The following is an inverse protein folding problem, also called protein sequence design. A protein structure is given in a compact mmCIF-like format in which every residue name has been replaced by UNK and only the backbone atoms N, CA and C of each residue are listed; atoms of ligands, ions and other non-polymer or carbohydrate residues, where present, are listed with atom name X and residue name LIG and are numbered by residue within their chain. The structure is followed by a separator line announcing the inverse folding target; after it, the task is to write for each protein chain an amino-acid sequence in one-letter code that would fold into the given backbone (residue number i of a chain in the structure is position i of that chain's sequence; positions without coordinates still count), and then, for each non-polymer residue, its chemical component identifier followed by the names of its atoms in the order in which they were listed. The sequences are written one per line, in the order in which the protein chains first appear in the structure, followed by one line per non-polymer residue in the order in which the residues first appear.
data_IF_119564604341
#
_entry.id   IF_119564604341
#
_cell.length_a   1.000
_cell.length_b   1.000
_cell.length_c   1.000
_cell.angle_alpha   90.00
_cell.angle_beta   90.00
_cell.angle_gamma   90.00
#
_symmetry.space_group_name_H-M   'P 1'
#
loop_
_entity.id
_entity.type
_entity.pdbx_description
1 polymer ?
#
# COMPACT_ATOMS: atom_id res chain seq x y z
N UNK A 1 -28.34 0.17 19.72
CA UNK A 1 -28.63 0.90 21.18
C UNK A 1 -30.04 0.63 21.86
N UNK A 2 -31.12 0.60 20.42
CA UNK A 2 -32.30 0.10 21.03
C UNK A 2 -32.85 -0.95 21.94
N UNK A 3 -32.17 -2.51 20.99
CA UNK A 3 -32.35 -3.37 22.00
C UNK A 3 -31.44 -3.75 23.99
N UNK A 4 -30.15 -2.58 23.81
CA UNK A 4 -30.30 -2.43 25.12
C UNK A 4 -31.10 -1.53 26.03
N UNK A 5 -31.87 -0.54 25.63
CA UNK A 5 -32.76 -0.21 26.31
C UNK A 5 -34.05 -0.47 26.22
N UNK A 6 -34.52 -1.51 25.36
CA UNK A 6 -35.94 -2.51 25.43
C UNK A 6 -35.71 -3.21 26.07
N UNK A 7 -34.35 -4.02 26.47
CA UNK A 7 -34.07 -5.46 27.62
C UNK A 7 -33.84 -4.40 29.42
N UNK A 8 -33.07 -3.43 29.26
CA UNK A 8 -33.43 -2.62 30.59
C UNK A 8 -34.23 -1.91 30.86
N UNK A 9 -35.84 -1.69 29.78
CA UNK A 9 -36.97 -1.37 30.30
C UNK A 9 -37.65 -2.44 30.78
N UNK A 10 -37.70 -3.70 30.15
CA UNK A 10 -38.30 -4.83 30.28
C UNK A 10 -39.24 -4.80 29.82
N UNK A 11 -39.32 -4.23 28.45
CA UNK A 11 -40.21 -4.58 27.27
C UNK A 11 -40.79 -5.66 26.61
N UNK A 12 -41.66 -6.22 26.30
CA UNK A 12 -42.42 -7.46 25.94
C UNK A 12 -41.89 -7.72 24.55
N UNK A 13 -40.81 -8.67 24.02
CA UNK A 13 -40.69 -9.14 22.69
C UNK A 13 -41.85 -8.61 21.40
N UNK A 14 -42.89 -8.98 21.56
CA UNK A 14 -44.08 -8.76 20.57
C UNK A 14 -44.15 -6.97 20.27
N UNK A 15 -43.84 -6.38 21.71
CA UNK A 15 -44.17 -4.71 21.23
C UNK A 15 -42.96 -3.82 20.83
N UNK A 16 -41.97 -4.75 20.58
CA UNK A 16 -40.17 -4.39 20.06
C UNK A 16 -40.77 -4.08 18.37
N UNK A 17 -41.40 -4.58 17.54
CA UNK A 17 -41.43 -4.20 16.34
C UNK A 17 -42.50 -2.79 15.87
N UNK A 18 -43.16 -2.64 16.54
CA UNK A 18 -44.29 -1.40 17.31
C UNK A 18 -43.66 -0.69 17.35
N UNK A 19 -42.67 -0.53 18.00
CA UNK A 19 -41.86 0.72 19.14
C UNK A 19 -41.14 1.22 17.81
N UNK A 20 -40.47 0.14 17.01
CA UNK A 20 -39.29 0.25 16.21
C UNK A 20 -40.03 1.17 14.90
N UNK A 21 -40.97 0.40 14.62
CA UNK A 21 -41.66 1.77 13.55
C UNK A 21 -41.70 3.00 13.86
N UNK A 22 -42.14 3.11 14.85
CA UNK A 22 -42.46 4.91 14.91
C UNK A 22 -40.70 5.11 15.60
N UNK A 23 -39.65 4.80 15.54
CA UNK A 23 -38.18 5.31 15.81
C UNK A 23 -37.16 5.09 14.62
N UNK A 24 -37.83 4.56 12.90
CA UNK A 24 -36.74 4.77 11.97
C UNK A 24 -37.63 5.63 11.13
N UNK A 25 -36.24 6.36 10.34
CA UNK A 25 -36.61 7.67 9.52
C UNK A 25 -35.53 7.04 8.63
N UNK A 26 -36.27 7.04 7.34
CA UNK A 26 -35.81 6.98 6.17
C UNK A 26 -35.49 5.45 5.05
N UNK A 27 -34.17 5.47 4.98
CA UNK A 27 -34.26 3.97 4.28
C UNK A 27 -34.51 3.02 5.31
N UNK A 28 -34.69 3.03 6.39
CA UNK A 28 -34.87 1.62 7.69
C UNK A 28 -36.45 1.86 7.44
N UNK A 29 -37.22 3.17 7.52
CA UNK A 29 -38.55 2.81 7.26
C UNK A 29 -39.49 2.34 5.77
N UNK A 30 -38.36 2.69 4.98
CA UNK A 30 -38.99 2.31 3.68
C UNK A 30 -38.44 0.80 3.17
N UNK A 31 -37.61 0.33 4.04
CA UNK A 31 -37.69 -1.26 4.22
C UNK A 31 -38.34 -2.02 5.11
N UNK A 32 -38.67 -1.36 6.04
CA UNK A 32 -39.97 -1.61 6.74
C UNK A 32 -40.85 -1.94 6.28
N UNK A 33 -41.79 -0.46 5.00
CA UNK A 33 -42.88 -0.69 4.47
C UNK A 33 -42.71 -1.72 3.45
N UNK A 34 -42.10 -2.05 2.81
CA UNK A 34 -41.96 -3.67 1.99
C UNK A 34 -41.70 -5.21 2.73
N UNK A 35 -41.89 -5.03 4.10
CA UNK A 35 -42.56 -6.28 4.41
C UNK A 35 -43.74 -6.23 4.50
N UNK A 36 -44.30 -8.07 4.10
CA UNK A 36 -45.73 -8.42 5.07
C UNK A 36 -46.22 -8.11 6.20
N UNK A 37 -47.35 -7.56 6.11
CA UNK A 37 -48.02 -7.64 7.93
C UNK A 37 -47.50 -8.48 9.20
N UNK A 38 -47.29 -9.84 7.96
CA UNK A 38 -46.98 -11.00 9.20
C UNK A 38 -45.37 -10.79 9.65
N UNK A 39 -44.22 -10.30 8.86
CA UNK A 39 -43.20 -10.17 8.87
C UNK A 39 -42.78 -8.50 9.53
N UNK A 40 -43.65 -7.47 9.78
CA UNK A 40 -43.63 -6.75 10.46
C UNK A 40 -43.92 -6.87 11.35
N UNK A 41 -44.53 -7.85 12.21
CA UNK A 41 -44.82 -7.72 13.22
C UNK A 41 -43.77 -8.80 14.32
N UNK A 42 -42.75 -9.27 13.39
CA UNK A 42 -41.14 -10.29 14.21
C UNK A 42 -40.52 -9.42 14.26
N UNK A 43 -39.56 -9.00 15.12
CA UNK A 43 -38.54 -8.43 15.79
C UNK A 43 -37.67 -8.74 14.94
N UNK A 44 -37.08 -10.22 14.71
CA UNK A 44 -35.86 -10.26 13.86
C UNK A 44 -36.12 -10.16 12.35
N UNK A 45 -37.45 -10.63 11.93
CA UNK A 45 -37.87 -10.17 10.59
C UNK A 45 -37.43 -8.73 10.25
N UNK A 46 -38.01 -7.56 11.08
CA UNK A 46 -38.05 -6.31 10.96
C UNK A 46 -36.19 -6.01 11.11
N UNK A 47 -35.58 -6.31 12.08
CA UNK A 47 -34.33 -6.22 12.49
C UNK A 47 -33.19 -6.99 10.76
N UNK A 48 -33.40 -7.61 10.83
CA UNK A 48 -33.06 -8.64 9.25
C UNK A 48 -33.20 -7.54 8.13
N UNK A 49 -34.23 -7.11 7.65
CA UNK A 49 -35.03 -6.09 7.09
C UNK A 49 -34.17 -4.76 6.59
N UNK A 50 -34.28 -4.31 7.72
CA UNK A 50 -33.72 -2.64 8.35
C UNK A 50 -32.26 -3.70 7.99
N UNK A 51 -31.58 -4.10 8.67
CA UNK A 51 -29.71 -4.57 8.15
C UNK A 51 -30.13 -4.88 7.37
N UNK A 52 -30.45 -5.64 6.10
CA UNK A 52 -30.15 -5.88 4.77
C UNK A 52 -30.14 -4.55 4.03
N UNK A 53 -31.19 -3.83 4.34
CA UNK A 53 -31.35 -2.30 3.83
C UNK A 53 -30.20 -1.00 3.87
N UNK A 54 -29.34 -1.47 5.02
CA UNK A 54 -28.26 -0.71 5.17
C UNK A 54 -26.90 -1.69 5.23
N UNK A 55 -26.73 -3.08 5.12
CA UNK A 55 -25.87 -3.88 5.09
C UNK A 55 -25.18 -4.62 3.49
N UNK A 56 -26.07 -3.91 2.77
CA UNK A 56 -25.77 -4.63 1.18
C UNK A 56 -25.30 -3.55 0.57
N UNK A 57 -24.09 -3.28 0.79
CA UNK A 57 -22.81 -2.74 0.03
C UNK A 57 -21.62 -2.82 0.95
N UNK A 58 -21.30 -3.41 1.23
CA UNK A 58 -19.75 -4.09 1.66
C UNK A 58 -18.78 -3.35 0.92
N UNK A 59 -18.81 -2.65 -0.65
CA UNK A 59 -18.13 -1.48 -1.13
C UNK A 59 -18.14 -0.22 -0.48
N UNK A 60 -19.46 0.03 0.25
CA UNK A 60 -19.38 1.26 1.28
C UNK A 60 -18.77 1.30 2.32
N UNK A 61 -19.11 0.29 2.98
CA UNK A 61 -18.04 0.27 4.42
C UNK A 61 -16.84 0.33 3.95
N UNK A 62 -16.32 -0.11 2.83
CA UNK A 62 -15.09 -0.11 1.92
C UNK A 62 -14.89 1.22 1.97
N UNK A 63 -15.12 2.05 1.20
CA UNK A 63 -15.09 3.29 0.69
C UNK A 63 -15.29 4.16 1.95
N UNK A 64 -16.05 4.06 3.00
CA UNK A 64 -15.89 4.64 3.91
C UNK A 64 -14.33 4.61 4.69
N UNK A 65 -13.84 3.58 4.64
CA UNK A 65 -12.81 2.98 5.76
C UNK A 65 -11.87 3.65 4.97
N UNK A 66 -11.92 3.99 3.26
CA UNK A 66 -10.34 4.66 2.79
C UNK A 66 -10.26 5.60 2.72
N UNK A 67 -11.54 6.17 2.74
CA UNK A 67 -11.58 7.78 3.21
C UNK A 67 -11.73 8.45 3.75
N UNK A 68 -12.14 7.83 4.82
CA UNK A 68 -12.51 8.36 6.46
C UNK A 68 -11.25 9.37 6.87
N UNK A 69 -11.14 10.70 6.86
CA UNK A 69 -9.87 10.79 7.36
C UNK A 69 -10.04 11.72 8.64
N UNK A 70 -9.31 11.73 9.47
CA UNK A 70 -9.07 12.76 10.93
C UNK A 70 -9.45 14.04 11.08
N UNK A 71 -10.86 14.38 11.67
CA UNK A 71 -11.55 15.81 11.75
C UNK A 71 -10.74 16.49 13.13
N UNK A 72 -10.33 18.01 12.21
CA UNK A 72 -9.91 18.77 13.55
C UNK A 72 -9.89 18.62 15.03
N UNK A 73 -11.15 18.58 15.37
CA UNK A 73 -11.95 18.16 16.64
C UNK A 73 -12.08 16.84 17.42
N UNK A 74 -11.48 15.71 16.48
CA UNK A 74 -11.57 14.17 17.11
C UNK A 74 -10.11 14.29 17.52
N UNK A 75 -10.01 13.36 18.57
CA UNK A 75 -8.72 13.13 19.15
C UNK A 75 -8.20 11.89 18.23
N UNK A 76 -7.01 11.27 18.29
CA UNK A 76 -6.48 10.36 17.74
C UNK A 76 -7.10 9.01 18.39
N UNK A 77 -7.12 8.44 19.19
CA UNK A 77 -8.12 7.60 19.85
C UNK A 77 -9.75 7.39 19.56
N UNK A 78 -10.14 8.17 19.20
CA UNK A 78 -11.31 8.12 18.67
C UNK A 78 -11.28 7.90 16.87
N UNK A 79 -10.53 8.52 16.15
CA UNK A 79 -10.19 8.05 14.66
C UNK A 79 -9.58 6.64 14.70
N UNK A 80 -8.16 5.89 15.78
CA UNK A 80 -8.47 4.77 15.31
C UNK A 80 -9.37 4.22 15.47
N UNK A 81 -10.51 4.07 16.57
CA UNK A 81 -11.31 3.63 16.95
C UNK A 81 -12.28 3.28 16.16
N UNK A 82 -12.44 4.26 15.38
CA UNK A 82 -13.61 4.65 14.30
C UNK A 82 -13.09 3.75 13.28
N UNK A 83 -11.74 4.36 12.86
CA UNK A 83 -11.02 3.91 11.48
C UNK A 83 -11.35 1.83 11.91
N UNK A 84 -10.72 1.45 13.16
CA UNK A 84 -11.22 -0.31 13.30
C UNK A 84 -12.63 -0.55 12.85
N UNK A 85 -13.62 0.14 13.75
CA UNK A 85 -15.01 -0.28 13.99
C UNK A 85 -15.49 -0.45 12.24
N UNK A 86 -14.90 1.08 11.37
CA UNK A 86 -15.17 0.50 9.79
C UNK A 86 -14.72 -0.52 9.06
N UNK A 87 -13.71 -0.83 9.39
CA UNK A 87 -12.60 -2.12 8.95
C UNK A 87 -13.54 -3.77 9.67
N UNK A 88 -13.96 -3.35 10.95
CA UNK A 88 -14.51 -4.89 11.56
C UNK A 88 -15.96 -5.02 10.60
N UNK A 89 -16.81 -4.21 10.42
CA UNK A 89 -18.10 -3.86 9.99
C UNK A 89 -17.78 -4.10 8.22
N UNK A 90 -16.90 -3.79 7.58
CA UNK A 90 -16.60 -4.12 6.16
C UNK A 90 -15.91 -5.83 6.13
N UNK A 91 -15.61 -5.89 7.16
CA UNK A 91 -14.92 -7.25 7.26
C UNK A 91 -16.24 -8.42 7.33
N UNK A 92 -16.59 -7.99 8.12
CA UNK A 92 -18.52 -9.05 8.88
C UNK A 92 -19.22 -9.07 7.55
N UNK A 93 -19.29 -7.77 7.20
CA UNK A 93 -20.27 -7.70 5.65
C UNK A 93 -19.99 -8.30 4.72
N UNK A 94 -18.31 -8.38 4.25
CA UNK A 94 -18.00 -9.44 3.71
C UNK A 94 -17.91 -10.98 3.49
N UNK A 95 -18.11 -11.31 4.58
CA UNK A 95 -18.41 -12.34 5.44
C UNK A 95 -17.10 -13.33 6.04
N UNK A 96 -16.04 -12.32 6.19
CA UNK A 96 -14.31 -13.20 5.95
C UNK A 96 -14.14 -13.78 7.68
N UNK A 97 -14.21 -14.95 7.43
CA UNK A 97 -13.81 -15.79 9.07
C UNK A 97 -12.30 -15.74 9.09
N UNK A 98 -11.70 -16.23 8.25
CA UNK A 98 -10.30 -16.53 8.23
C UNK A 98 -9.08 -15.24 7.46
N UNK A 99 -7.93 -15.61 8.82
CA UNK A 99 -7.09 -14.36 7.59
C UNK A 99 -7.09 -14.59 6.33
N UNK A 100 -6.92 -15.56 5.75
CA UNK A 100 -6.54 -16.12 4.41
C UNK A 100 -8.11 -15.12 3.55
N UNK A 101 -9.13 -15.35 4.21
CA UNK A 101 -10.24 -14.42 2.93
C UNK A 101 -10.18 -13.19 3.31
N UNK A 102 -9.62 -12.80 4.56
CA UNK A 102 -9.28 -11.31 4.60
C UNK A 102 -8.35 -11.10 4.03
N UNK A 103 -7.09 -11.64 3.55
CA UNK A 103 -5.90 -11.15 2.87
C UNK A 103 -6.48 -11.18 1.29
N UNK A 104 -7.46 -11.99 0.91
CA UNK A 104 -7.41 -12.11 -0.19
C UNK A 104 -9.02 -11.28 -1.09
N UNK A 105 -9.13 -10.66 0.00
CA UNK A 105 -10.46 -9.77 0.23
C UNK A 105 -9.87 -8.33 -0.39
N UNK A 106 -8.26 -8.30 0.99
CA UNK A 106 -7.65 -7.05 0.59
C UNK A 106 -6.46 -7.22 -0.83
N UNK A 107 -6.58 -8.08 -1.56
CA UNK A 107 -5.42 -8.41 -2.42
C UNK A 107 -6.45 -8.15 -3.44
N UNK A 108 -7.83 -8.66 -3.58
CA UNK A 108 -8.74 -8.58 -4.65
C UNK A 108 -8.96 -6.74 -4.84
N UNK A 109 -8.92 -6.73 -3.85
CA UNK A 109 -9.90 -4.47 -4.13
C UNK A 109 -8.10 -4.05 -5.14
N UNK A 110 -6.66 -4.26 -4.57
CA UNK A 110 -5.72 -4.42 -5.38
C UNK A 110 -5.89 -4.40 -6.75
N UNK A 111 -6.32 -5.68 -7.18
CA UNK A 111 -6.32 -6.22 -8.29
C UNK A 111 -7.50 -5.44 -9.36
N UNK A 112 -8.17 -5.10 -8.83
CA UNK A 112 -9.58 -4.72 -9.25
C UNK A 112 -9.14 -3.05 -9.45
N UNK A 113 -8.44 -2.79 -8.74
CA UNK A 113 -7.87 -0.96 -8.84
C UNK A 113 -6.81 -1.21 -9.87
N UNK A 114 -6.17 -2.25 -10.55
CA UNK A 114 -4.71 -2.83 -11.17
C UNK A 114 -5.26 -2.96 -12.46
N UNK A 115 -7.01 -3.50 -13.11
CA UNK A 115 -7.62 -3.78 -14.50
C UNK A 115 -8.33 -2.71 -14.91
N UNK A 116 -8.84 -2.78 -16.33
CA UNK A 116 -9.18 -1.61 -17.21
C UNK A 116 -11.17 -1.50 -15.81
N UNK A 117 -11.13 -0.45 -15.90
CA UNK A 117 -12.77 0.25 -15.21
C UNK A 117 -13.97 -0.88 -15.46
N UNK A 118 -13.99 -1.20 -17.25
CA UNK A 118 -14.97 -2.30 -17.51
C UNK A 118 -14.69 -3.49 -16.82
N UNK A 119 -13.25 -3.89 -16.57
CA UNK A 119 -13.14 -5.38 -16.26
C UNK A 119 -13.37 -5.43 -14.53
N UNK A 120 -12.72 -4.27 -13.92
CA UNK A 120 -13.45 -4.46 -12.50
C UNK A 120 -14.95 -4.27 -12.29
N UNK A 121 -15.53 -3.32 -13.13
CA UNK A 121 -16.85 -3.53 -12.43
C UNK A 121 -17.88 -4.98 -13.23
N UNK A 122 -17.58 -5.39 -14.22
CA UNK A 122 -17.37 -7.44 -13.93
C UNK A 122 -17.51 -8.00 -13.18
N UNK A 123 -16.07 -8.14 -12.99
CA UNK A 123 -15.83 -8.51 -11.18
C UNK A 123 -16.53 -8.23 -10.10
N UNK A 124 -16.82 -6.59 -10.16
CA UNK A 124 -18.02 -6.85 -8.97
C UNK A 124 -19.07 -7.35 -9.36
N UNK A 125 -19.78 -6.99 -10.01
CA UNK A 125 -20.92 -7.97 -10.23
C UNK A 125 -21.10 -9.11 -10.13
N UNK A 126 -20.08 -9.86 -10.49
CA UNK A 126 -19.56 -11.82 -10.22
C UNK A 126 -19.22 -11.65 -8.95
N UNK A 127 -18.89 -10.83 -8.10
CA UNK A 127 -18.67 -10.41 -6.04
C UNK A 127 -17.53 -11.63 -6.05
N UNK A 128 -16.42 -11.28 -7.35
CA UNK A 128 -15.29 -12.21 -7.13
C UNK A 128 -14.57 -12.26 -5.82
N UNK A 129 -14.31 -12.91 -4.74
CA UNK A 129 -14.10 -12.63 -3.41
C UNK A 129 -12.45 -13.51 -3.21
N UNK A 130 -11.83 -14.43 -4.35
CA UNK A 130 -10.67 -14.87 -4.50
C UNK A 130 -10.36 -14.53 -5.49
N UNK A 131 -8.51 -14.19 -5.40
CA UNK A 131 -7.97 -13.55 -6.33
C UNK A 131 -7.66 -14.80 -7.42
N UNK A 132 -7.26 -16.07 -7.37
CA UNK A 132 -7.46 -16.81 -8.33
C UNK A 132 -8.95 -17.30 -9.83
N UNK A 133 -10.28 -16.77 -8.83
CA UNK A 133 -11.49 -16.92 -9.07
C UNK A 133 -11.24 -15.15 -10.10
N UNK A 134 -11.06 -14.47 -9.69
CA UNK A 134 -11.02 -13.16 -10.24
C UNK A 134 -10.42 -12.82 -11.26
N UNK A 135 -8.92 -13.80 -11.33
CA UNK A 135 -7.95 -14.03 -12.23
C UNK A 135 -8.60 -14.62 -13.59
N UNK A 136 -9.45 -15.88 -13.80
CA UNK A 136 -9.83 -16.44 -14.22
C UNK A 136 -11.10 -15.81 -15.06
N UNK A 137 -11.80 -15.21 -14.53
CA UNK A 137 -13.41 -14.43 -14.58
C UNK A 137 -13.08 -13.09 -15.83
N UNK A 138 -11.82 -12.61 -15.33
CA UNK A 138 -11.05 -11.37 -16.04
C UNK A 138 -10.76 -11.78 -17.29
N UNK A 139 -9.73 -13.09 -17.44
CA UNK A 139 -9.61 -13.48 -18.86
C UNK A 139 -10.52 -14.39 -19.57
N UNK A 140 -11.73 -14.51 -19.06
CA UNK A 140 -13.25 -15.45 -19.92
C UNK A 140 -13.66 -13.69 -20.47
N UNK A 141 -13.85 -12.80 -19.61
CA UNK A 141 -14.47 -11.83 -19.62
C UNK A 141 -13.59 -10.50 -21.00
N UNK A 142 -12.45 -11.10 -20.97
CA UNK A 142 -11.26 -10.35 -21.92
C UNK A 142 -11.79 -10.97 -23.18
N UNK A 143 -11.59 -12.29 -23.25
CA UNK A 143 -12.10 -13.38 -24.27
C UNK A 143 -13.22 -13.09 -25.08
N UNK A 144 -14.17 -12.87 -24.13
CA UNK A 144 -15.82 -13.12 -24.34
C UNK A 144 -15.83 -11.41 -25.00
N UNK A 145 -15.73 -10.51 -24.33
CA UNK A 145 -15.59 -8.48 -24.56
C UNK A 145 -14.62 -8.25 -26.05
N UNK A 146 -13.41 -9.63 -26.59
CA UNK A 146 -12.78 -9.17 -27.73
C UNK A 146 -12.74 -7.77 -28.32
N UNK A 147 -13.86 -7.77 -28.69
CA UNK A 147 -14.06 -6.18 -29.76
C UNK A 147 -14.07 -4.95 -29.11
N UNK A 148 -14.02 -4.79 -27.84
CA UNK A 148 -14.12 -3.97 -26.92
C UNK A 148 -12.44 -3.54 -26.89
N UNK A 149 -11.80 -3.69 -26.46
CA UNK A 149 -10.22 -3.96 -26.09
C UNK A 149 -9.28 -4.01 -27.21
N UNK A 150 -9.93 -3.99 -28.60
CA UNK A 150 -9.18 -4.11 -29.80
C UNK A 150 -8.61 -2.51 -30.31
N UNK A 151 -7.88 -2.19 -30.24
CA UNK A 151 -6.91 -1.32 -30.88
C UNK A 151 -5.22 -1.16 -29.84
N UNK A 152 -4.37 -1.19 -30.51
CA UNK A 152 -3.57 -1.75 -31.29
C UNK A 152 -2.70 -2.59 -31.31
N UNK A 153 -2.35 -3.58 -31.99
CA UNK A 153 -0.83 -4.20 -32.28
C UNK A 153 -0.91 -4.86 -33.23
N UNK A 154 0.29 -5.94 -34.30
CA UNK A 154 -0.20 -6.31 -35.11
C UNK A 154 0.60 -7.96 -35.40
N UNK A 155 0.08 -8.58 -35.74
CA UNK A 155 -0.02 -10.10 -34.91
C UNK A 155 1.22 -11.43 -35.31
N UNK A 156 1.38 -11.70 -34.19
CA UNK A 156 1.70 -13.45 -34.21
C UNK A 156 0.96 -14.18 -33.78
N UNK A 157 0.08 -15.09 -34.73
CA UNK A 157 0.14 -16.85 -34.67
C UNK A 157 0.49 -17.33 -35.15
N UNK A 158 1.04 -18.48 -35.09
CA UNK A 158 0.40 -19.45 -35.02
C UNK A 158 1.07 -20.42 -33.95
N UNK A 159 0.32 -21.37 -32.80
CA UNK A 159 0.32 -22.39 -32.43
C UNK A 159 -0.34 -23.38 -33.11
N UNK A 160 0.09 -24.21 -33.06
CA UNK A 160 -1.07 -25.51 -33.01
C UNK A 160 -0.39 -26.73 -31.97
N UNK A 161 -1.74 -27.07 -31.48
CA UNK A 161 -2.12 -28.61 -30.59
C UNK A 161 -3.08 -29.02 -31.58
N UNK A 162 -3.05 -30.36 -31.60
CA UNK A 162 -3.83 -30.92 -29.97
C UNK A 162 -3.04 -32.70 -30.27
N UNK A 163 -3.43 -32.81 -28.75
CA UNK A 163 -4.31 -34.20 -28.72
C UNK A 163 -3.71 -35.56 -27.79
N UNK A 164 -4.68 -35.70 -26.74
CA UNK A 164 -4.77 -36.74 -25.94
C UNK A 164 -4.67 -38.32 -26.72
N UNK A 165 -4.14 -39.38 -26.00
CA UNK A 165 -4.94 -40.64 -25.77
C UNK A 165 -4.13 -41.45 -24.99
N UNK A 166 -4.85 -42.17 -24.24
CA UNK A 166 -4.67 -43.14 -23.46
C UNK A 166 -3.70 -44.60 -23.79
N UNK A 167 -3.41 -45.61 -22.77
CA UNK A 167 -4.10 -46.79 -23.13
C UNK A 167 -4.35 -47.72 -21.60
N UNK A 168 -5.27 -48.49 -21.72
CA UNK A 168 -5.69 -49.44 -20.85
C UNK A 168 -4.89 -51.23 -21.45
N UNK A 169 -4.80 -51.35 -20.28
CA UNK A 169 -5.19 -53.53 -20.49
C UNK A 169 -4.24 -54.43 -20.54
N UNK A 170 -3.66 -55.02 -19.88
CA UNK A 170 -4.65 -56.16 -18.98
C UNK A 170 -3.60 -57.22 -18.38
N UNK A 171 -5.09 -57.41 -17.28
CA UNK A 171 -4.99 -59.02 -16.89
C UNK A 171 -3.62 -59.60 -16.39
N UNK A 172 -3.45 -60.22 -15.23
CA UNK A 172 -4.22 -60.88 -13.99
C UNK A 172 -3.97 -62.28 -14.00
N UNK A 173 -4.35 -63.30 -12.64
CA UNK A 173 -5.29 -62.74 -11.19
C UNK A 173 -4.89 -63.90 -10.30
N UNK A 174 -5.74 -63.03 -9.24
CA UNK A 174 -5.88 -63.55 -7.77
C UNK A 174 -5.04 -64.58 -6.31
N UNK A 175 -5.07 -65.08 -5.49
CA UNK A 175 -6.41 -64.84 -4.75
C UNK A 175 -6.24 -64.54 -3.44
N UNK A 176 -7.53 -64.28 -2.64
CA UNK A 176 -7.80 -63.72 -0.85
C UNK A 176 -7.37 -65.32 -0.12
N UNK A 177 -7.47 -64.80 1.36
CA UNK A 177 -8.26 -65.00 2.06
C UNK A 177 -7.62 -64.61 3.75
N UNK A 178 -7.52 -64.57 4.60
CA UNK A 178 -8.05 -64.26 6.05
C UNK A 178 -9.47 -65.76 6.24
N UNK A 179 -9.43 -65.81 7.75
CA UNK A 179 -8.85 -65.99 8.76
C UNK A 179 -8.86 -67.32 9.56
N UNK A 180 -8.03 -67.48 11.08
CA UNK A 180 -8.53 -67.90 12.22
C UNK A 180 -9.08 -69.25 12.43
N UNK A 181 -8.22 -69.57 13.82
CA UNK A 181 -8.95 -70.78 14.96
C UNK A 181 -8.50 -71.77 14.69
N UNK A 182 -8.85 -72.09 15.93
CA UNK A 182 -8.41 -74.16 16.21
C UNK A 182 -6.65 -74.29 17.57
N UNK A 183 -6.77 -74.66 18.26
CA UNK A 183 -7.35 -75.76 19.12
C UNK A 183 -6.78 -77.01 19.09
N UNK A 184 -6.03 -77.98 19.88
CA UNK A 184 -6.18 -78.18 21.03
C UNK A 184 -5.19 -80.13 21.07
N UNK A 185 -4.05 -79.52 22.31
CA UNK A 185 -4.02 -81.09 22.54
C UNK A 185 -3.28 -81.28 23.52
N UNK A 186 -3.72 -82.20 24.49
CA UNK A 186 -3.53 -82.67 26.00
C UNK A 186 -2.66 -83.08 26.40
N UNK A 187 -1.88 -82.73 28.17
CA UNK A 187 -1.37 -82.95 28.84
C UNK A 187 -0.91 -84.76 28.70
N UNK A 188 0.03 -84.71 29.46
CA UNK A 188 0.88 -85.76 30.19
C UNK A 188 2.07 -86.07 30.92
N UNK A 189 2.22 -85.84 32.37
CA UNK A 189 2.71 -86.61 33.35
C UNK A 189 3.76 -85.79 34.06
N UNK A 190 3.12 -85.44 35.11
CA UNK A 190 3.78 -85.29 36.16
C UNK A 190 5.21 -86.34 36.54
N UNK A 191 6.49 -85.97 36.48
CA UNK A 191 7.35 -86.44 36.55
C UNK A 191 8.54 -85.30 37.56
N UNK A 192 8.75 -85.55 38.91
CA UNK A 192 9.77 -85.24 40.03
C UNK A 192 10.71 -84.84 39.13
N UNK A 193 11.23 -83.72 38.72
CA UNK A 193 12.96 -83.92 38.06
C UNK A 193 13.94 -83.32 39.04
N UNK A 194 14.66 -84.62 38.75
CA UNK A 194 15.68 -83.80 40.23
C UNK A 194 16.40 -82.54 39.39
N UNK A 195 16.63 -81.58 40.22
CA UNK A 195 17.07 -80.83 39.44
C UNK A 195 18.77 -80.25 40.11
N UNK A 196 19.13 -80.51 38.67
CA UNK A 196 20.67 -80.64 38.44
C UNK A 196 20.94 -78.95 39.04
N UNK A 197 21.89 -78.82 40.44
CA UNK A 197 22.24 -77.31 40.51
C UNK A 197 23.55 -76.72 39.28
N UNK A 198 23.90 -77.35 38.81
CA UNK A 198 24.80 -77.19 38.28
C UNK A 198 24.08 -76.73 36.51
N UNK A 199 23.32 -77.05 36.34
CA UNK A 199 22.48 -76.88 34.90
C UNK A 199 21.32 -75.70 35.15
N UNK A 200 21.11 -75.50 36.28
CA UNK A 200 20.27 -74.08 36.86
C UNK A 200 21.49 -73.19 36.81
N UNK A 201 22.88 -73.34 36.90
CA UNK A 201 23.57 -72.02 37.24
C UNK A 201 23.68 -71.45 35.53
N UNK A 202 23.76 -72.60 34.83
CA UNK A 202 23.92 -72.62 33.29
C UNK A 202 23.02 -71.61 32.57
N UNK A 203 21.57 -72.22 33.03
CA UNK A 203 20.18 -71.75 32.34
C UNK A 203 20.22 -70.44 32.67
N UNK A 204 20.32 -70.14 34.36
CA UNK A 204 20.77 -68.50 35.06
C UNK A 204 21.79 -67.78 33.84
N UNK A 205 22.53 -68.27 33.55
CA UNK A 205 23.33 -67.62 32.57
C UNK A 205 23.15 -67.33 31.11
N UNK A 206 22.42 -68.18 30.83
CA UNK A 206 21.66 -68.43 29.33
C UNK A 206 20.35 -67.22 29.18
N UNK A 207 19.98 -67.37 30.16
CA UNK A 207 18.45 -66.17 30.78
C UNK A 207 19.15 -64.66 30.69
N UNK A 208 20.22 -64.56 31.29
CA UNK A 208 21.35 -63.13 31.38
C UNK A 208 21.52 -63.16 30.03
N UNK A 209 21.74 -63.38 29.48
CA UNK A 209 22.65 -63.63 27.97
C UNK A 209 21.42 -62.98 27.09
N UNK A 210 20.58 -63.83 27.26
CA UNK A 210 19.00 -63.72 26.20
C UNK A 210 18.44 -62.46 26.17
N UNK A 211 18.57 -61.86 27.62
CA UNK A 211 17.75 -60.37 28.13
C UNK A 211 19.00 -59.59 27.76
N UNK A 212 20.57 -59.52 27.81
CA UNK A 212 21.08 -58.80 27.01
C UNK A 212 21.30 -58.89 25.34
N UNK A 213 20.92 -60.03 25.17
CA UNK A 213 20.47 -59.87 23.30
C UNK A 213 19.24 -59.33 23.18
N UNK A 214 18.18 -59.48 23.68
CA UNK A 214 17.16 -58.52 24.03
C UNK A 214 17.08 -57.27 23.99
N UNK A 215 17.77 -56.65 24.99
CA UNK A 215 18.10 -55.26 25.09
C UNK A 215 19.24 -54.65 23.96
N UNK A 216 20.02 -55.25 23.61
CA UNK A 216 21.01 -54.91 22.16
C UNK A 216 20.03 -54.63 21.09
N UNK A 217 18.98 -55.77 20.80
CA UNK A 217 18.21 -55.92 19.84
C UNK A 217 17.28 -53.91 19.74
N UNK A 218 16.38 -53.89 20.89
CA UNK A 218 15.66 -52.48 21.36
C UNK A 218 16.82 -51.63 20.58
N UNK A 219 18.35 -51.27 21.70
CA UNK A 219 19.09 -50.92 21.13
C UNK A 219 19.35 -50.67 19.76
N UNK A 220 20.07 -51.36 19.04
CA UNK A 220 19.65 -51.15 17.49
C UNK A 220 18.50 -50.76 16.91
N UNK A 221 17.20 -51.21 17.12
CA UNK A 221 16.18 -50.74 16.58
C UNK A 221 16.35 -49.03 16.71
N UNK A 222 16.25 -48.78 18.04
CA UNK A 222 16.50 -47.14 18.35
C UNK A 222 17.93 -46.51 17.69
N UNK A 223 18.59 -47.11 17.55
CA UNK A 223 20.00 -46.66 16.65
C UNK A 223 19.73 -45.92 15.28
N UNK A 224 18.99 -47.22 14.77
CA UNK A 224 18.37 -47.81 13.18
C UNK A 224 17.62 -46.19 13.15
N UNK A 225 16.56 -45.98 14.11
CA UNK A 225 15.49 -45.12 14.02
C UNK A 225 16.33 -43.38 14.01
N UNK A 226 17.06 -43.41 15.01
CA UNK A 226 17.96 -42.34 15.40
C UNK A 226 18.53 -41.56 13.67
N UNK A 227 19.36 -42.97 13.32
CA UNK A 227 19.86 -42.92 11.88
C UNK A 227 19.20 -42.11 10.74
N UNK A 228 17.80 -42.61 10.93
CA UNK A 228 17.10 -42.77 9.29
C UNK A 228 16.33 -40.92 9.52
N UNK A 229 15.99 -40.69 11.40
CA UNK A 229 15.95 -39.00 11.78
C UNK A 229 17.01 -37.70 11.38
N UNK A 230 18.11 -38.94 11.49
CA UNK A 230 19.49 -37.67 10.89
C UNK A 230 19.49 -37.20 9.71
N UNK A 231 19.24 -38.63 8.84
CA UNK A 231 19.21 -38.78 7.22
C UNK A 231 18.51 -37.77 6.96
N UNK A 232 16.85 -37.99 7.29
CA UNK A 232 16.21 -36.94 7.16
C UNK A 232 16.07 -35.28 7.41
N UNK A 233 16.84 -35.31 8.54
CA UNK A 233 17.04 -33.99 8.54
C UNK A 233 18.39 -33.29 8.45
N UNK A 234 19.35 -33.80 7.88
CA UNK A 234 20.62 -33.59 7.01
C UNK A 234 19.96 -33.39 5.36
N UNK A 235 18.67 -34.06 4.74
CA UNK A 235 17.90 -32.92 3.55
C UNK A 235 16.99 -32.33 3.46
N UNK A 236 16.36 -31.95 4.74
CA UNK A 236 15.94 -30.68 5.11
C UNK A 236 16.93 -29.30 5.41
N UNK A 237 17.90 -29.25 5.67
CA UNK A 237 19.47 -28.78 5.93
C UNK A 237 20.09 -28.61 4.33
N UNK A 238 20.06 -29.13 3.55
CA UNK A 238 20.83 -29.17 2.01
C UNK A 238 19.44 -28.57 1.40
N UNK A 239 17.88 -28.71 1.83
CA UNK A 239 16.96 -28.35 1.18
C UNK A 239 17.09 -26.64 1.21
N UNK A 240 16.92 -26.31 2.68
CA UNK A 240 16.90 -24.88 2.88
C UNK A 240 18.31 -24.20 2.40
N UNK A 241 19.53 -24.70 2.65
CA UNK A 241 20.52 -23.91 1.94
C UNK A 241 20.43 -23.99 0.72
N UNK A 242 19.91 -24.88 0.15
CA UNK A 242 19.63 -24.64 -1.95
C UNK A 242 18.29 -23.05 -2.07
N UNK A 243 17.72 -23.13 -1.20
CA UNK A 243 16.32 -21.89 -0.70
C UNK A 243 16.51 -20.88 0.00
N UNK A 244 17.83 -20.47 0.55
CA UNK A 244 18.79 -19.60 0.79
C UNK A 244 19.69 -18.92 0.36
N UNK A 245 19.95 -19.86 -0.59
CA UNK A 245 21.21 -19.85 -1.95
C UNK A 245 20.35 -18.77 -2.80
N UNK A 246 18.72 -19.22 -2.96
CA UNK A 246 18.36 -18.73 -4.21
C UNK A 246 17.63 -17.08 -3.99
N UNK A 247 17.19 -17.44 -2.78
CA UNK A 247 16.94 -15.94 -2.03
C UNK A 247 17.85 -15.00 -2.00
N UNK A 248 18.97 -15.45 -1.57
CA UNK A 248 20.34 -14.37 -1.93
C UNK A 248 20.72 -13.95 -3.08
N UNK A 249 20.28 -14.62 -4.09
CA UNK A 249 20.47 -13.90 -5.56
C UNK A 249 19.27 -13.50 -5.95
N UNK A 250 18.46 -13.78 -5.36
CA UNK A 250 17.01 -12.22 -5.55
C UNK A 250 16.75 -11.13 -4.77
N UNK A 251 18.11 -10.86 -3.87
CA UNK A 251 17.76 -9.87 -3.10
C UNK A 251 18.49 -9.16 -3.55
N UNK A 252 20.16 -10.13 -4.39
CA UNK A 252 20.99 -8.95 -4.96
C UNK A 252 20.57 -8.14 -6.32
N UNK A 253 19.86 -9.32 -6.97
CA UNK A 253 19.29 -8.89 -8.22
C UNK A 253 18.36 -7.71 -8.08
N UNK A 254 17.20 -7.63 -6.69
CA UNK A 254 16.62 -6.61 -6.46
C UNK A 254 17.29 -5.07 -5.83
N UNK A 255 18.65 -5.55 -5.25
CA UNK A 255 19.39 -4.17 -4.72
C UNK A 255 20.08 -3.43 -6.25
N UNK A 256 20.49 -4.42 -6.66
CA UNK A 256 21.24 -4.08 -8.59
C UNK A 256 19.96 -3.33 -8.95
N UNK A 257 18.82 -3.43 -8.83
CA UNK A 257 17.63 -2.87 -9.69
C UNK A 257 17.54 -1.57 -8.31
N UNK A 258 17.33 -1.84 -7.23
CA UNK A 258 16.53 -0.35 -6.66
C UNK A 258 18.17 0.64 -7.09
N UNK A 259 19.33 0.19 -6.86
CA UNK A 259 20.36 0.79 -7.45
C UNK A 259 20.57 1.68 -8.50
N UNK A 260 20.09 0.78 -9.43
CA UNK A 260 19.34 1.74 -11.06
C UNK A 260 18.82 2.44 -10.85
N UNK A 261 17.77 1.94 -10.02
CA UNK A 261 16.27 2.93 -10.25
C UNK A 261 16.71 4.65 -9.52
N UNK A 262 17.36 4.52 -8.68
CA UNK A 262 17.62 5.49 -7.52
C UNK A 262 18.12 6.33 -8.34
N UNK A 263 19.30 6.32 -8.79
CA UNK A 263 20.37 7.03 -10.06
C UNK A 263 19.09 7.15 -11.38
N UNK A 264 18.68 6.68 -11.87
CA UNK A 264 17.46 6.70 -13.13
C UNK A 264 16.57 7.64 -12.43
N UNK A 265 16.20 8.14 -11.14
CA UNK A 265 15.53 8.82 -10.41
C UNK A 265 16.47 10.31 -10.18
N UNK A 266 17.76 10.26 -9.92
CA UNK A 266 18.53 11.37 -9.26
C UNK A 266 19.12 12.05 -10.71
N UNK A 267 18.98 11.45 -11.79
CA UNK A 267 18.87 11.92 -13.28
C UNK A 267 17.65 12.28 -13.27
N UNK A 268 16.60 11.91 -13.11
CA UNK A 268 15.28 12.36 -13.66
C UNK A 268 15.06 13.44 -13.24
N UNK A 269 15.39 13.86 -12.33
CA UNK A 269 15.63 14.62 -11.07
C UNK A 269 15.77 16.41 -11.52
N UNK A 270 17.25 16.02 -11.79
CA UNK A 270 18.22 16.88 -12.20
C UNK A 270 17.56 17.86 -13.44
N UNK A 271 17.42 16.57 -14.63
CA UNK A 271 17.08 16.85 -16.02
C UNK A 271 15.61 17.58 -16.08
N UNK A 272 14.50 17.77 -14.58
CA UNK A 272 13.77 18.27 -14.67
C UNK A 272 13.78 19.83 -13.63
N UNK A 273 14.78 19.64 -12.94
CA UNK A 273 15.28 20.96 -12.41
C UNK A 273 15.87 21.65 -13.91
N UNK A 274 16.70 21.16 -14.28
CA UNK A 274 17.44 21.56 -15.33
C UNK A 274 16.15 22.88 -16.34
N UNK A 275 15.42 21.86 -17.11
CA UNK A 275 14.29 22.45 -17.75
C UNK A 275 13.25 23.65 -17.00
N UNK A 276 13.10 23.48 -15.99
CA UNK A 276 12.29 24.75 -15.26
C UNK A 276 13.11 25.59 -14.69
N UNK A 277 14.31 25.45 -14.50
CA UNK A 277 15.43 26.48 -14.68
C UNK A 277 15.61 27.61 -15.99
N UNK A 278 15.83 26.78 -16.99
CA UNK A 278 15.75 27.03 -18.45
C UNK A 278 14.35 27.86 -18.79
N UNK A 279 13.17 27.07 -18.20
CA UNK A 279 11.40 27.89 -19.06
C UNK A 279 11.53 29.13 -17.77
N UNK A 280 12.05 28.93 -16.68
CA UNK A 280 12.36 30.24 -15.98
C UNK A 280 13.61 31.40 -15.80
N UNK A 281 14.53 31.27 -16.96
CA UNK A 281 15.18 32.18 -16.84
C UNK A 281 15.04 33.59 -16.92
N UNK A 282 14.27 33.67 -18.22
CA UNK A 282 13.48 34.97 -18.76
C UNK A 282 12.40 35.33 -17.44
N UNK A 283 12.04 35.45 -16.49
CA UNK A 283 11.09 35.60 -16.05
C UNK A 283 11.97 36.29 -14.21
N UNK A 284 11.14 37.16 -13.96
CA UNK A 284 11.24 38.15 -12.91
C UNK A 284 10.26 38.05 -11.73
N UNK A 285 10.20 38.23 -10.36
CA UNK A 285 9.51 38.27 -9.91
C UNK A 285 9.50 39.39 -9.06
N UNK A 286 8.58 40.18 -8.87
CA UNK A 286 7.59 41.47 -8.26
C UNK A 286 7.07 41.33 -6.77
N UNK A 287 7.78 41.86 -5.87
CA UNK A 287 7.01 41.73 -4.82
C UNK A 287 6.87 43.03 -4.34
N UNK A 288 5.92 43.12 -3.47
CA UNK A 288 5.14 44.12 -2.52
C UNK A 288 3.97 45.04 -3.41
N UNK A 289 3.73 44.33 -4.52
CA UNK A 289 2.87 45.35 -5.21
C UNK A 289 1.46 45.11 -5.01
N UNK A 290 0.23 46.13 -4.47
CA UNK A 290 -0.74 45.84 -3.99
C UNK A 290 -1.94 45.20 -4.71
N UNK A 291 -2.72 44.52 -4.27
CA UNK A 291 -4.30 43.69 -5.03
C UNK A 291 -5.11 44.25 -4.72
N UNK A 292 -5.51 45.00 -6.30
CA UNK A 292 -6.85 45.42 -6.39
C UNK A 292 -7.92 44.94 -6.59
N UNK A 293 -9.58 45.19 -5.99
CA UNK A 293 -10.81 44.25 -5.94
C UNK A 293 -11.40 43.75 -7.44
N UNK A 294 -10.33 44.73 -8.86
CA UNK A 294 -10.32 43.80 -10.39
C UNK A 294 -8.94 43.86 -10.84
N UNK A 295 -8.34 42.68 -10.00
CA UNK A 295 -6.00 42.82 -10.00
C UNK A 295 -6.25 42.73 -11.36
N UNK A 296 -5.97 43.63 -11.88
CA UNK A 296 -4.95 43.50 -13.19
C UNK A 296 -3.51 43.71 -13.45
N UNK A 297 -3.03 42.39 -13.31
CA UNK A 297 -0.86 42.65 -12.53
C UNK A 297 -0.77 43.13 -13.86
N UNK A 298 -0.98 43.33 -15.21
CA UNK A 298 -0.67 43.83 -16.53
C UNK A 298 -0.85 45.48 -15.70
N UNK A 299 -1.92 45.98 -15.90
CA UNK A 299 -1.89 47.56 -16.04
C UNK A 299 -0.59 47.89 -14.51
N UNK A 300 -0.78 47.08 -12.86
CA UNK A 300 0.01 47.20 -11.81
C UNK A 300 1.28 47.16 -12.64
N UNK A 301 1.51 46.63 -12.97
CA UNK A 301 3.34 46.32 -12.88
C UNK A 301 3.37 47.29 -14.76
N UNK A 302 2.78 47.43 -15.10
CA UNK A 302 3.10 48.55 -16.11
C UNK A 302 3.47 49.94 -15.53
N UNK A 303 2.33 50.13 -14.90
CA UNK A 303 2.67 51.59 -14.07
C UNK A 303 3.51 51.68 -13.11
N UNK A 304 4.28 50.52 -12.57
CA UNK A 304 5.05 50.55 -11.44
C UNK A 304 6.65 50.12 -12.33
N UNK A 305 6.94 49.86 -13.42
CA UNK A 305 7.60 49.94 -14.25
C UNK A 305 7.89 51.55 -14.78
N UNK A 306 6.83 51.81 -15.00
CA UNK A 306 7.32 53.31 -15.57
C UNK A 306 7.73 54.36 -14.48
N UNK A 307 6.99 54.23 -13.06
CA UNK A 307 7.04 55.01 -12.31
C UNK A 307 8.02 54.92 -11.25
N UNK A 308 8.35 53.69 -10.73
CA UNK A 308 9.32 53.33 -9.98
C UNK A 308 10.82 53.13 -10.57
N UNK A 309 10.77 52.08 -12.06
CA UNK A 309 11.73 51.99 -12.42
C UNK A 309 12.17 52.51 -13.81
N UNK A 310 11.67 53.86 -13.64
CA UNK A 310 12.00 54.58 -15.07
C UNK A 310 11.88 54.30 -15.99
N UNK A 311 11.41 52.62 -16.69
CA UNK A 311 11.32 52.82 -17.66
C UNK A 311 10.59 53.06 -18.97
N UNK A 312 11.30 53.43 -19.92
CA UNK A 312 9.84 53.53 -21.44
C UNK A 312 8.88 52.86 -21.54
N UNK A 313 7.48 52.98 -21.85
CA UNK A 313 6.31 52.22 -21.95
C UNK A 313 7.03 51.24 -23.19
N UNK A 314 7.34 51.52 -23.86
CA UNK A 314 7.68 50.41 -25.33
C UNK A 314 8.64 49.27 -24.38
N UNK A 315 9.49 49.50 -23.79
CA UNK A 315 10.44 48.45 -23.19
C UNK A 315 9.37 47.01 -22.71
N UNK A 316 7.93 47.83 -21.98
CA UNK A 316 7.31 47.12 -20.81
C UNK A 316 6.45 46.39 -22.30
N UNK A 317 6.54 46.28 -23.86
CA UNK A 317 5.57 45.40 -24.55
C UNK A 317 5.81 43.79 -24.40
N UNK A 318 5.03 42.98 -25.11
CA UNK A 318 5.27 41.44 -24.35
C UNK A 318 5.35 40.78 -23.65
N UNK A 319 5.38 41.06 -22.54
CA UNK A 319 5.44 40.64 -21.63
C UNK A 319 4.29 40.29 -20.69
N UNK A 320 4.45 38.79 -20.21
CA UNK A 320 2.99 38.17 -19.97
C UNK A 320 3.20 38.09 -18.17
N UNK A 321 2.34 38.61 -17.70
CA UNK A 321 2.15 38.98 -16.08
C UNK A 321 1.45 38.02 -15.48
N UNK A 322 1.50 37.55 -14.32
CA UNK A 322 0.65 36.29 -13.76
C UNK A 322 0.90 36.16 -12.05
N UNK A 323 -0.42 36.43 -11.32
CA UNK A 323 0.00 36.43 -9.60
C UNK A 323 -0.18 35.04 -9.41
N UNK A 324 0.95 34.98 -8.32
CA UNK A 324 1.68 33.65 -7.98
C UNK A 324 0.87 32.92 -6.51
N UNK A 325 0.03 32.13 -6.61
CA UNK A 325 -0.56 31.35 -5.60
C UNK A 325 -1.65 32.04 -5.06
N UNK A 326 -2.91 31.16 -4.16
CA UNK A 326 -4.15 31.77 -3.74
C UNK A 326 -4.07 33.27 -2.97
N UNK A 327 -4.85 33.96 -2.61
CA UNK A 327 -4.91 35.50 -2.18
C UNK A 327 -5.19 34.84 -0.79
N UNK A 328 -3.65 35.92 -0.15
CA UNK A 328 -3.70 35.54 1.39
C UNK A 328 -4.75 36.76 2.25
N UNK A 329 -5.59 35.78 2.96
CA UNK A 329 -6.38 36.60 3.77
C UNK A 329 -6.20 37.15 5.06
N UNK A 330 -5.34 36.60 5.28
CA UNK A 330 -4.53 36.36 7.16
C UNK A 330 -3.88 37.68 7.18
N UNK A 331 -2.75 37.98 6.01
CA UNK A 331 -1.78 38.78 6.23
C UNK A 331 -2.00 39.78 5.68
N UNK A 332 -2.94 40.21 4.82
CA UNK A 332 -3.07 41.20 3.77
C UNK A 332 -2.30 41.78 3.14
N UNK A 333 -0.84 40.37 3.09
CA UNK A 333 0.21 40.63 1.99
C UNK A 333 -0.12 40.14 0.81
N UNK A 334 0.49 41.37 -0.63
CA UNK A 334 0.09 40.95 -1.80
C UNK A 334 0.84 39.87 -2.39
N UNK A 335 0.40 39.21 -3.08
CA UNK A 335 1.07 38.40 -3.54
C UNK A 335 2.23 38.37 -4.99
N UNK A 336 2.85 37.67 -5.08
CA UNK A 336 4.18 38.07 -6.03
C UNK A 336 3.55 37.78 -7.30
N UNK A 337 3.88 39.11 -8.33
CA UNK A 337 3.40 38.86 -9.95
C UNK A 337 4.67 38.25 -10.13
N UNK A 338 4.47 37.59 -11.16
CA UNK A 338 6.13 36.87 -12.27
C UNK A 338 5.94 37.80 -13.42
N UNK A 339 6.84 37.90 -13.81
CA UNK A 339 6.47 38.61 -15.24
C UNK A 339 7.73 37.52 -16.08
N UNK A 340 7.09 37.31 -17.12
CA UNK A 340 7.93 36.19 -18.44
C UNK A 340 7.90 37.07 -19.54
N UNK A 341 9.28 37.69 -19.80
CA UNK A 341 9.96 38.17 -20.73
C UNK A 341 9.90 37.39 -21.85
N UNK A 342 9.92 37.53 -23.12
CA UNK A 342 10.20 37.25 -24.03
C UNK A 342 11.58 37.31 -24.71
N UNK A 343 12.23 37.58 -24.55
CA UNK A 343 13.62 38.01 -24.54
C UNK A 343 14.26 38.68 -23.01
N UNK A 344 15.26 37.50 -23.17
CA UNK A 344 16.51 37.73 -21.98
C UNK A 344 17.37 38.93 -21.74
N UNK A 345 18.09 39.74 -22.86
CA UNK A 345 18.03 41.24 -23.23
C UNK A 345 17.15 41.89 -22.32
N UNK A 346 15.64 41.81 -22.54
CA UNK A 346 14.68 43.23 -22.20
C UNK A 346 14.36 42.76 -20.43
N UNK A 347 14.69 41.66 -20.31
CA UNK A 347 14.45 40.87 -18.56
C UNK A 347 15.87 41.56 -17.89
N UNK A 348 17.14 41.74 -18.55
CA UNK A 348 18.39 42.27 -17.93
C UNK A 348 18.26 43.42 -17.68
N UNK A 349 17.29 44.55 -18.57
CA UNK A 349 17.81 45.54 -19.11
C UNK A 349 16.64 46.18 -17.65
N UNK A 350 15.80 45.74 -17.06
CA UNK A 350 14.57 45.75 -16.02
C UNK A 350 15.57 45.17 -14.82
N UNK A 351 16.36 43.86 -14.85
CA UNK A 351 16.91 43.63 -13.34
C UNK A 351 17.94 44.68 -13.32
N UNK A 352 18.40 45.28 -14.03
CA UNK A 352 20.04 46.49 -14.24
C UNK A 352 18.77 47.71 -13.27
N UNK A 353 17.41 47.99 -13.35
CA UNK A 353 16.85 49.38 -12.98
C UNK A 353 16.24 48.48 -11.39
N UNK A 354 15.97 47.72 -10.71
CA UNK A 354 16.35 47.06 -9.63
C UNK A 354 16.66 47.81 -8.23
N UNK A 355 18.06 48.29 -8.41
CA UNK A 355 19.00 48.96 -7.52
C UNK A 355 18.07 50.70 -7.50
N UNK A 356 17.04 50.77 -8.33
CA UNK A 356 16.18 51.79 -7.92
C UNK A 356 15.27 51.68 -6.76
N UNK A 357 14.71 50.79 -6.38
CA UNK A 357 14.00 49.80 -5.16
C UNK A 357 14.08 49.61 -4.21
N UNK A 358 16.25 50.25 -3.69
CA UNK A 358 16.64 50.04 -2.72
C UNK A 358 15.82 50.81 -1.73
N UNK A 359 15.44 50.47 -0.36
CA UNK A 359 14.75 51.19 0.88
C UNK A 359 13.14 51.79 0.54
N UNK A 360 12.69 50.83 -0.99
CA UNK A 360 11.59 50.92 -0.66
C UNK A 360 11.26 49.41 0.08
N UNK A 361 9.42 49.07 0.01
CA UNK A 361 8.94 47.81 0.35
C UNK A 361 9.01 46.97 -0.94
N UNK A 362 9.68 47.02 -1.89
CA UNK A 362 9.15 46.72 -3.77
C UNK A 362 10.60 45.71 -3.44
N UNK A 363 10.33 44.88 -4.11
CA UNK A 363 11.27 43.42 -4.46
C UNK A 363 11.51 43.52 -6.06
N UNK A 364 12.35 42.94 -6.46
CA UNK A 364 12.59 42.28 -7.98
C UNK A 364 13.62 41.40 -8.02
N UNK A 365 13.54 40.08 -8.17
CA UNK A 365 14.20 38.91 -7.69
C UNK A 365 13.80 38.26 -9.12
N UNK A 366 15.42 36.93 -9.11
CA UNK A 366 14.98 35.85 -10.42
C UNK A 366 14.10 35.14 -9.99
N UNK A 367 13.16 34.64 -10.87
CA UNK A 367 12.37 33.25 -10.66
C UNK A 367 13.42 32.03 -10.71
N UNK A 368 13.10 31.38 -9.55
CA UNK A 368 14.07 29.94 -9.68
C UNK A 368 12.78 29.08 -9.36
N UNK A 369 13.20 27.69 -9.78
CA UNK A 369 12.58 26.42 -9.08
C UNK A 369 12.33 26.49 -7.89
N UNK A 370 11.30 25.76 -7.32
CA UNK A 370 11.11 25.83 -5.94
C UNK A 370 11.85 25.26 -4.73
N UNK A 371 12.76 24.30 -5.80
CA UNK A 371 13.37 23.15 -4.29
C UNK A 371 15.16 24.17 -5.00
N UNK A 372 15.42 25.23 -5.81
CA UNK A 372 16.68 25.94 -5.67
C UNK A 372 15.64 27.11 -4.93
N UNK A 373 14.55 27.39 -4.58
CA UNK A 373 14.24 28.45 -3.54
C UNK A 373 14.04 27.71 -1.91
N UNK A 374 14.23 26.54 -2.14
CA UNK A 374 14.31 25.87 -0.63
C UNK A 374 15.90 25.79 -0.54
N UNK A 375 16.56 25.38 -1.21
CA UNK A 375 18.30 25.42 -1.06
C UNK A 375 18.61 26.50 -0.58
N UNK A 376 18.28 28.23 -0.98
CA UNK A 376 18.69 29.61 -0.79
C UNK A 376 17.48 29.55 0.38
N UNK A 377 16.14 29.70 1.28
CA UNK A 377 15.83 29.48 2.43
C UNK A 377 16.78 29.45 2.81
N UNK A 378 17.66 27.97 3.14
CA UNK A 378 18.33 27.96 4.02
C UNK A 378 20.16 28.54 4.27
N UNK A 379 20.14 29.38 3.24
CA UNK A 379 21.30 30.15 3.23
C UNK A 379 21.30 31.27 3.15
N UNK A 380 19.54 32.24 2.97
CA UNK A 380 19.81 33.16 3.48
C UNK A 380 19.87 33.78 5.57
N UNK A 381 19.76 33.02 6.15
CA UNK A 381 20.31 33.17 7.08
C UNK A 381 21.52 33.38 7.53
N UNK A 382 22.67 32.57 6.72
CA UNK A 382 24.01 32.48 6.80
C UNK A 382 24.63 33.28 6.17
N UNK A 383 24.13 34.08 5.09
CA UNK A 383 24.07 35.12 4.31
C UNK A 383 24.05 36.33 5.21
N UNK A 384 22.95 36.53 5.99
CA UNK A 384 22.67 37.54 6.49
C UNK A 384 23.41 37.57 7.65
N UNK A 385 23.92 37.02 8.52
CA UNK A 385 25.07 36.54 9.79
C UNK A 385 26.20 36.93 8.71
N UNK A 386 26.92 36.23 7.98
CA UNK A 386 27.89 36.63 7.76
C UNK A 386 28.32 37.96 6.97
N UNK A 387 27.44 38.57 6.75
CA UNK A 387 27.21 40.23 6.38
C UNK A 387 27.32 40.96 7.30
N UNK A 388 26.44 40.77 8.23
CA UNK A 388 26.79 41.44 10.04
C UNK A 388 28.40 41.34 10.77
N UNK A 389 28.94 40.43 10.20
CA UNK A 389 30.16 40.00 10.89
C UNK A 389 31.00 40.66 9.36
N UNK A 390 30.68 41.42 8.88
CA UNK A 390 31.70 42.32 7.87
C UNK A 390 32.14 41.59 6.67
N UNK A 391 31.62 40.17 6.33
CA UNK A 391 32.42 39.47 5.33
C UNK A 391 31.56 39.93 4.19
N UNK A 392 32.04 39.66 2.83
CA UNK A 392 31.31 39.79 1.34
C UNK A 392 30.55 38.51 1.27
N UNK A 393 29.20 38.35 1.48
CA UNK A 393 28.71 36.93 0.79
C UNK A 393 27.53 37.19 -0.07
N UNK A 394 27.59 36.61 -1.21
CA UNK A 394 26.48 36.75 -2.07
C UNK A 394 25.98 34.78 -2.68
N UNK A 395 24.79 34.77 -3.05
CA UNK A 395 24.23 33.93 -3.15
C UNK A 395 24.09 33.81 -4.80
N UNK A 396 24.71 33.24 -5.33
CA UNK A 396 24.41 32.53 -7.00
C UNK A 396 23.94 31.44 -6.58
N UNK A 397 22.39 32.03 -7.71
CA UNK A 397 21.43 30.31 -7.87
C UNK A 397 21.47 29.42 -5.98
N UNK A 398 21.59 28.90 -6.20
CA UNK A 398 22.09 27.64 -5.03
C UNK A 398 23.05 27.40 -4.22
N UNK A 399 24.19 28.55 -4.71
CA UNK A 399 25.17 28.40 -3.81
C UNK A 399 25.77 29.54 -3.05
N UNK A 400 26.16 29.91 -2.39
CA UNK A 400 26.88 30.85 -1.65
C UNK A 400 28.51 30.70 -1.13
N UNK A 401 28.95 32.26 -1.63
CA UNK A 401 30.46 32.35 -1.35
C UNK A 401 30.47 33.58 -0.44
N UNK A 402 31.38 33.23 0.42
CA UNK A 402 32.20 34.45 1.44
C UNK A 402 33.20 34.58 1.08
N UNK A 403 33.83 36.08 1.22
CA UNK A 403 35.12 36.51 0.46
C UNK A 403 35.60 35.61 -0.35
N UNK A 404 35.04 35.64 -1.59
CA UNK A 404 35.28 34.40 -3.00
C UNK A 404 35.45 33.26 -2.31
N UNK A 405 35.07 32.34 -1.63
CA UNK A 405 35.05 31.21 -1.19
C UNK A 405 34.05 30.38 -1.36
N UNK A 406 33.63 29.30 -1.90
CA UNK A 406 32.01 28.43 -1.85
C UNK A 406 32.16 27.74 -0.24
N UNK A 407 30.98 28.27 0.01
CA UNK A 407 30.18 28.23 1.09
C UNK A 407 30.10 26.35 1.16
N UNK A 408 30.65 25.38 1.92
CA UNK A 408 30.03 24.28 1.70
C UNK A 408 30.40 23.63 3.49
N UNK A 409 29.14 22.43 3.24
CA UNK A 409 28.35 22.63 4.28
C UNK A 409 28.02 20.69 4.56
N UNK A 410 28.15 20.05 5.00
CA UNK A 410 27.66 18.45 4.62
C UNK A 410 25.71 18.43 4.98
N UNK A 411 25.93 19.48 6.28
CA UNK A 411 24.47 19.68 6.55
C UNK A 411 23.74 20.59 5.93
N UNK A 412 24.15 22.01 6.08
CA UNK A 412 23.66 22.89 5.56
C UNK A 412 23.41 22.92 3.48
N UNK A 413 24.08 22.47 2.79
CA UNK A 413 24.35 22.14 1.68
C UNK A 413 25.07 20.68 0.91
N UNK A 414 23.93 20.08 1.24
CA UNK A 414 23.82 18.47 1.17
C UNK A 414 24.19 18.40 -0.47
N UNK A 415 23.13 19.08 -1.55
CA UNK A 415 23.29 19.03 -3.05
C UNK A 415 24.45 19.53 -3.43
N UNK A 416 25.64 19.93 -2.62
CA UNK A 416 27.00 20.20 -3.00
C UNK A 416 27.74 19.02 -3.41
N UNK A 417 27.15 18.03 -2.68
CA UNK A 417 28.20 16.80 -2.49
C UNK A 417 27.93 15.57 -3.72
#
# INVERSE_FOLDING_TARGET
MFERAAITLNWHRDAWPLMLQGMLVGKAQVALSSLSLEQSLDYDMVKVAVLRAYELVPEAYRQKFRQYRKADRQTFVEFAREKENLFDRWSVAQGTKTFEQLRDLVIMEEFRNCVPERVAIYLNEQRATQIAQGAILAGEFIITHQRVFREKSPPRHSDVTPRREIPKGSAGPSKASTPASGGKLEDLGAKRRLVCNYCKKSDNKLTGLDARISLIEVLHREFQALRHSLEFSQEQIDTLAKDNKSLQHSVNALTTQLTSITADNKAMKQTVLNLQALSMRDNLVFTGIPEQTADDPEKAVKEFMTKQLKLPTETVNNITFHRLGPKNTINNRPRPIIAKFEHYKQKQQVQRQGRQLKGTDFGLNDQYPKEIMQRRKQLFPIRKQMMQEGKKAIISVDKLDIDGQLYRDKDVTPWLF
#
